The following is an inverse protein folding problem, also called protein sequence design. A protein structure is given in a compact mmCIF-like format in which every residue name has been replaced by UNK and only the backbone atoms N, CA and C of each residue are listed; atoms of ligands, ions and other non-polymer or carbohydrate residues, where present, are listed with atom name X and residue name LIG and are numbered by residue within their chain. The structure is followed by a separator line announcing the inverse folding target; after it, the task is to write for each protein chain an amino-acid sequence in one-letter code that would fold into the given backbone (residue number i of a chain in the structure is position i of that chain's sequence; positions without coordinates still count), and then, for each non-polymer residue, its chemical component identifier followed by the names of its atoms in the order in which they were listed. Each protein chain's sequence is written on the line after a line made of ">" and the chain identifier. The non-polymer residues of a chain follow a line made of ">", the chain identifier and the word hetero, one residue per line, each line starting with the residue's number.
data_IF_130715387841
#
_entry.id   IF_130715387841
#
_cell.length_a   1.000
_cell.length_b   1.000
_cell.length_c   1.000
_cell.angle_alpha   90.00
_cell.angle_beta   90.00
_cell.angle_gamma   90.00
#
_symmetry.space_group_name_H-M   'P 1'
#
loop_
_entity.id
_entity.type
_entity.pdbx_description
1 polymer ?
#
# COMPACT_ATOMS: atom_id res chain seq x y z
N UNK A 1 -18.10 -11.53 -6.57
CA UNK A 1 -17.17 -11.92 -7.75
C UNK A 1 -16.25 -11.60 -7.45
N UNK A 2 -14.72 -11.86 -8.24
CA UNK A 2 -13.78 -11.47 -8.03
C UNK A 2 -13.34 -10.92 -9.43
N UNK A 3 -12.64 -9.78 -9.50
CA UNK A 3 -12.11 -9.01 -10.38
C UNK A 3 -10.67 -8.83 -10.28
N UNK A 4 -10.22 -8.63 -11.79
CA UNK A 4 -8.87 -8.71 -11.99
C UNK A 4 -7.84 -6.96 -11.91
N UNK A 5 -8.90 -6.55 -12.18
CA UNK A 5 -8.82 -5.26 -12.06
C UNK A 5 -10.32 -4.21 -12.07
N UNK A 6 -10.34 -3.05 -11.40
CA UNK A 6 -11.35 -2.36 -11.77
C UNK A 6 -10.87 -0.99 -11.72
N UNK A 7 -11.60 -0.15 -12.49
CA UNK A 7 -11.60 1.27 -12.30
C UNK A 7 -12.53 2.45 -12.00
N UNK A 8 -12.09 3.36 -11.19
CA UNK A 8 -12.80 3.98 -10.10
C UNK A 8 -12.54 5.47 -9.78
N UNK A 9 -13.30 6.37 -10.41
CA UNK A 9 -12.76 7.90 -10.26
C UNK A 9 -11.17 8.15 -11.54
N UNK A 10 -11.49 7.58 -12.25
CA UNK A 10 -10.46 7.57 -13.64
C UNK A 10 -9.43 6.91 -13.09
N UNK A 11 -9.27 6.45 -12.02
CA UNK A 11 -7.98 5.63 -11.54
C UNK A 11 -8.10 3.95 -12.02
N UNK A 12 -7.10 3.46 -12.29
CA UNK A 12 -6.78 1.92 -12.31
C UNK A 12 -6.61 0.74 -11.65
N UNK A 13 -7.58 0.51 -10.73
CA UNK A 13 -6.83 -0.32 -9.55
C UNK A 13 -6.41 -1.85 -9.51
N UNK A 14 -5.89 -2.54 -9.21
CA UNK A 14 -5.62 -4.40 -9.84
C UNK A 14 -5.21 -4.91 -8.84
N UNK A 15 -5.18 -6.30 -8.52
CA UNK A 15 -4.84 -7.27 -7.78
C UNK A 15 -2.78 -7.23 -7.97
N UNK A 16 -2.74 -7.70 -7.17
CA UNK A 16 -1.22 -7.87 -7.02
C UNK A 16 -0.31 -8.69 -8.01
N UNK A 17 -1.68 -9.84 -8.15
CA UNK A 17 -1.27 -11.01 -9.39
C UNK A 17 -1.26 -10.55 -10.55
N UNK A 18 -1.96 -9.15 -11.33
CA UNK A 18 -2.20 -9.17 -12.18
C UNK A 18 -1.17 -8.07 -12.30
N UNK A 19 -0.85 -6.63 -11.38
CA UNK A 19 -0.01 -5.63 -12.09
C UNK A 19 0.57 -4.79 -11.01
N UNK A 20 1.38 -5.19 -10.49
CA UNK A 20 1.74 -4.67 -8.77
C UNK A 20 1.32 -2.77 -9.04
N UNK A 21 2.12 -2.42 -9.95
CA UNK A 21 1.79 -1.02 -9.57
C UNK A 21 0.60 -0.17 -9.10
N UNK A 22 -0.28 -0.92 -9.65
CA UNK A 22 -1.74 -0.79 -9.53
C UNK A 22 -2.34 -1.30 -8.04
N UNK A 23 -1.55 -1.88 -7.34
CA UNK A 23 -2.00 -2.41 -6.46
C UNK A 23 -1.49 -1.86 -4.93
N UNK A 24 -0.94 -0.90 -5.00
CA UNK A 24 0.17 -0.60 -3.89
C UNK A 24 -0.68 0.77 -3.38
N UNK A 25 -1.51 1.22 -2.91
CA UNK A 25 -2.46 2.05 -2.40
C UNK A 25 -2.30 2.61 -1.08
N UNK A 26 -2.08 3.74 -0.51
CA UNK A 26 -2.68 4.43 0.36
C UNK A 26 -3.71 4.61 1.07
N UNK A 27 -4.00 4.05 2.66
CA UNK A 27 -5.28 4.23 3.30
C UNK A 27 -5.44 5.04 4.45
N UNK A 28 -6.36 5.56 4.95
CA UNK A 28 -6.07 6.67 6.21
C UNK A 28 -7.47 6.66 6.50
N UNK A 29 -7.93 5.78 7.85
CA UNK A 29 -9.05 5.93 8.97
C UNK A 29 -8.62 6.80 9.46
N UNK A 30 -7.55 7.13 10.41
CA UNK A 30 -7.65 7.60 11.81
C UNK A 30 -6.21 8.22 11.53
N UNK A 31 -5.51 9.29 11.13
CA UNK A 31 -4.51 10.18 11.16
C UNK A 31 -3.01 9.80 10.31
N UNK A 32 -3.19 8.43 10.93
CA UNK A 32 -1.62 7.95 9.99
C UNK A 32 -2.12 7.34 8.88
N UNK A 33 -1.73 7.17 7.83
CA UNK A 33 -1.56 6.68 6.09
C UNK A 33 -1.02 4.97 6.60
N UNK A 34 -1.77 4.38 6.41
CA UNK A 34 -1.46 2.84 6.16
C UNK A 34 -0.91 2.32 4.74
N UNK A 35 -0.17 1.91 3.97
CA UNK A 35 0.69 1.65 3.04
C UNK A 35 0.14 0.18 2.68
N UNK A 36 -0.63 -0.15 2.13
CA UNK A 36 -1.36 -1.58 1.60
C UNK A 36 -1.45 -2.06 -0.01
N UNK A 37 -1.43 -3.09 0.31
CA UNK A 37 -1.39 -4.20 -1.04
C UNK A 37 -2.92 -5.12 -1.46
N UNK A 38 -3.28 -4.68 -2.33
CA UNK A 38 -4.34 -5.06 -2.64
C UNK A 38 -3.75 -6.66 -3.27
N UNK A 39 -4.74 -7.33 -2.68
CA UNK A 39 -4.60 -8.86 -2.79
C UNK A 39 -6.06 -9.35 -3.81
N UNK A 40 -7.16 -8.79 -2.89
CA UNK A 40 -7.87 -9.34 -4.25
C UNK A 40 -9.17 -7.88 -4.27
N UNK A 41 -9.76 -7.73 -5.42
CA UNK A 41 -10.91 -7.12 -6.31
C UNK A 41 -11.91 -7.80 -5.84
N UNK A 42 -13.14 -7.44 -5.39
CA UNK A 42 -14.47 -8.13 -5.30
C UNK A 42 -15.54 -7.18 -4.96
N UNK A 43 -17.02 -7.78 -5.05
CA UNK A 43 -17.80 -6.96 -5.33
C UNK A 43 -18.85 -7.56 -3.69
N UNK A 44 -19.24 -6.49 -2.90
CA UNK A 44 -19.73 -6.89 -1.67
C UNK A 44 -20.96 -5.81 -1.22
N UNK A 45 -22.12 -6.41 -1.60
CA UNK A 45 -23.33 -5.27 -1.18
C UNK A 45 -23.61 -4.43 -1.94
N UNK A 46 -23.40 -4.69 -3.31
CA UNK A 46 -23.29 -3.96 -4.51
C UNK A 46 -22.18 -2.78 -4.23
N UNK A 47 -21.02 -2.72 -3.96
CA UNK A 47 -19.99 -2.25 -3.33
C UNK A 47 -18.82 -2.69 -4.09
N UNK A 48 -18.09 -1.87 -4.86
CA UNK A 48 -16.19 -2.50 -5.14
C UNK A 48 -15.28 -2.51 -3.88
N UNK A 49 -14.91 -3.75 -3.56
CA UNK A 49 -14.40 -3.37 -2.34
C UNK A 49 -13.02 -4.04 -2.46
N UNK A 50 -12.36 -3.74 -1.66
CA UNK A 50 -10.82 -4.39 -1.94
C UNK A 50 -10.15 -5.40 -0.79
N UNK A 51 -9.63 -6.81 -0.86
CA UNK A 51 -8.73 -7.14 0.41
C UNK A 51 -7.70 -6.93 0.51
N UNK A 52 -6.76 -6.24 1.29
CA UNK A 52 -5.73 -5.61 1.02
C UNK A 52 -4.71 -6.11 2.81
N UNK A 53 -3.32 -6.44 2.12
CA UNK A 53 -2.38 -6.72 3.40
C UNK A 53 -1.75 -5.21 3.43
N UNK A 54 -1.48 -4.91 5.31
CA UNK A 54 -0.61 -3.63 5.35
C UNK A 54 0.92 -4.08 5.19
N UNK A 55 1.59 -3.19 4.51
CA UNK A 55 2.97 -2.93 4.66
C UNK A 55 4.16 -3.25 5.68
N UNK A 56 4.29 -4.15 6.38
CA UNK A 56 4.71 -4.35 7.57
C UNK A 56 6.00 -2.97 7.66
N UNK A 57 5.88 -1.90 9.23
CA UNK A 57 7.22 -1.66 9.29
C UNK A 57 8.35 -1.86 9.65
N UNK A 58 8.90 -1.00 9.01
CA UNK A 58 10.45 -1.19 9.47
C UNK A 58 11.51 -1.55 11.18
N UNK A 59 11.14 -2.20 11.37
CA UNK A 59 11.32 -2.57 12.94
C UNK A 59 13.43 -2.26 12.37
N UNK A 60 13.18 -0.83 13.61
CA UNK A 60 14.75 -0.21 13.25
C UNK A 60 15.45 -0.68 14.41
N UNK A 61 16.41 -1.30 14.82
CA UNK A 61 16.99 -1.72 15.72
C UNK A 61 17.20 -0.20 16.55
N UNK A 62 17.60 -0.54 17.87
CA UNK A 62 17.64 0.51 18.66
C UNK A 62 18.97 1.52 18.28
N UNK A 63 18.77 2.29 17.40
CA UNK A 63 20.14 3.26 16.95
C UNK A 63 20.08 3.29 15.71
N UNK A 64 19.16 2.43 15.11
CA UNK A 64 19.16 3.30 13.34
C UNK A 64 18.16 3.19 12.68
N UNK A 65 18.14 4.98 12.31
CA UNK A 65 17.18 5.97 11.99
C UNK A 65 16.80 5.20 10.22
N UNK A 66 15.76 5.76 9.79
CA UNK A 66 15.53 5.93 8.33
C UNK A 66 16.40 7.09 7.79
N UNK A 67 17.13 6.00 6.53
CA UNK A 67 17.52 7.03 5.86
C UNK A 67 17.05 8.67 5.25
N UNK A 68 16.33 7.86 4.67
CA UNK A 68 15.05 9.62 4.31
C UNK A 68 14.79 10.71 5.31
N UNK A 69 14.65 10.40 6.92
CA UNK A 69 14.41 11.02 7.83
C UNK A 69 15.35 12.73 7.43
N UNK A 70 16.58 12.58 7.07
CA UNK A 70 17.13 14.06 6.76
C UNK A 70 16.60 14.51 5.71
N UNK A 71 15.80 14.37 4.93
CA UNK A 71 15.16 14.96 4.37
C UNK A 71 13.41 14.82 4.37
N UNK A 72 13.50 15.61 5.18
CA UNK A 72 11.62 15.94 5.43
C UNK A 72 10.78 16.31 4.51
N UNK A 73 11.48 16.94 3.26
CA UNK A 73 10.44 17.20 1.99
C UNK A 73 10.78 16.43 1.15
N UNK A 74 11.54 15.35 1.23
CA UNK A 74 10.98 14.16 0.13
C UNK A 74 10.13 13.09 1.19
N UNK A 75 9.41 12.39 0.67
CA UNK A 75 8.14 12.07 1.45
C UNK A 75 8.25 10.30 1.34
N UNK A 76 9.83 10.04 1.51
CA UNK A 76 9.96 8.77 1.01
C UNK A 76 10.11 8.04 2.32
N UNK A 77 10.02 6.60 3.01
CA UNK A 77 10.45 6.40 4.10
C UNK A 77 10.47 4.43 3.82
N UNK A 78 11.07 4.00 4.69
CA UNK A 78 12.04 2.55 4.56
C UNK A 78 11.16 1.91 5.31
N UNK A 79 10.42 0.82 4.57
CA UNK A 79 9.60 -0.55 5.18
C UNK A 79 10.22 -1.97 5.37
N UNK A 80 9.73 -2.74 6.03
CA UNK A 80 10.62 -4.22 5.80
C UNK A 80 9.78 -4.49 4.12
N UNK A 81 10.12 -5.56 3.43
CA UNK A 81 9.50 -5.76 1.94
C UNK A 81 8.72 -6.82 2.35
N UNK A 82 8.49 -7.13 3.42
CA UNK A 82 7.18 -7.92 3.81
C UNK A 82 5.82 -7.56 3.78
N UNK A 83 4.66 -8.31 3.72
CA UNK A 83 3.30 -7.76 3.81
C UNK A 83 3.08 -8.66 5.47
N UNK A 84 2.10 -7.66 6.10
CA UNK A 84 1.19 -8.76 6.90
C UNK A 84 0.30 -9.92 6.43
N UNK A 85 0.03 -10.84 7.24
CA UNK A 85 -0.59 -11.96 6.59
C UNK A 85 -2.03 -11.71 6.83
N UNK A 86 -2.67 -10.37 7.61
CA UNK A 86 -3.70 -10.48 7.65
C UNK A 86 -4.76 -9.58 6.86
N UNK A 87 -6.09 -10.18 6.63
CA UNK A 87 -6.11 -9.19 5.49
C UNK A 87 -7.08 -8.41 5.74
N UNK A 88 -7.37 -7.26 5.44
CA UNK A 88 -7.96 -5.98 5.89
C UNK A 88 -9.50 -5.54 4.68
N UNK A 89 -10.52 -5.24 5.24
CA UNK A 89 -11.59 -4.71 4.23
C UNK A 89 -10.94 -3.24 3.45
N UNK A 90 -11.13 -2.73 2.74
CA UNK A 90 -11.17 -1.21 2.57
C UNK A 90 -12.19 -1.24 1.34
N UNK A 91 -13.18 -0.01 1.48
CA UNK A 91 -13.58 0.49 0.19
C UNK A 91 -12.78 1.47 -0.70
N UNK A 92 -13.06 1.23 -2.32
CA UNK A 92 -12.81 1.88 -3.47
C UNK A 92 -12.56 3.23 -2.80
N UNK A 93 -13.43 3.67 -2.03
CA UNK A 93 -13.50 5.29 -2.46
C UNK A 93 -12.60 5.88 -1.23
N UNK A 94 -12.41 5.00 -0.26
CA UNK A 94 -11.34 5.18 0.93
C UNK A 94 -9.59 5.34 0.50
N UNK A 95 -9.30 4.88 -0.56
CA UNK A 95 -8.42 5.10 -0.96
C UNK A 95 -8.08 6.45 -1.23
N UNK A 96 -6.69 6.71 -1.27
CA UNK A 96 -6.55 8.37 -1.17
C UNK A 96 -5.59 8.56 -2.44
N UNK A 97 -4.37 7.59 -2.59
CA UNK A 97 -3.35 7.61 -3.07
C UNK A 97 -3.02 6.31 -3.57
N UNK A 98 -1.65 6.15 -4.54
CA UNK A 98 -0.97 5.22 -4.84
C UNK A 98 -0.01 5.60 -4.04
N UNK A 99 1.38 4.54 -3.74
CA UNK A 99 2.58 4.65 -3.94
C UNK A 99 3.53 3.79 -4.90
N UNK A 100 4.18 4.39 -4.99
CA UNK A 100 5.54 3.58 -5.39
C UNK A 100 6.17 2.81 -4.30
N UNK A 101 7.04 1.78 -4.59
CA UNK A 101 8.05 0.56 -3.97
C UNK A 101 9.32 0.42 -4.50
N UNK A 102 10.39 0.41 -3.71
CA UNK A 102 11.29 0.37 -4.38
C UNK A 102 12.21 -0.69 -3.38
N UNK A 103 12.90 -2.17 -4.29
CA UNK A 103 13.10 -2.97 -3.05
C UNK A 103 15.08 -1.95 -2.81
N UNK A 104 15.55 -2.35 -2.06
CA UNK A 104 16.97 -1.76 -1.43
C UNK A 104 17.93 -3.01 -1.19
N UNK A 105 16.79 -4.24 -0.51
CA UNK A 105 17.69 -5.12 0.00
C UNK A 105 16.61 -6.35 -0.11
N UNK A 106 16.87 -7.70 0.38
CA UNK A 106 16.01 -8.56 0.31
C UNK A 106 15.06 -8.59 1.33
N UNK A 107 15.11 -7.57 2.19
CA UNK A 107 14.08 -7.29 3.43
C UNK A 107 14.10 -6.04 4.06
N UNK A 108 14.76 -5.38 2.62
CA UNK A 108 13.41 -3.73 2.96
C UNK A 108 13.09 -3.27 1.51
N UNK A 109 12.39 -2.17 1.60
CA UNK A 109 11.83 -1.69 0.24
C UNK A 109 11.78 -0.03 0.85
N UNK A 110 11.92 0.55 0.18
CA UNK A 110 11.81 2.33 -0.30
C UNK A 110 10.34 2.58 -0.67
N UNK A 111 9.50 3.02 0.34
CA UNK A 111 8.29 3.81 -0.19
C UNK A 111 7.97 4.88 -0.47
N UNK A 112 7.72 5.28 -1.46
CA UNK A 112 7.17 6.71 -1.86
C UNK A 112 5.58 6.62 -2.25
N UNK A 113 5.33 7.89 -1.80
CA UNK A 113 3.92 8.44 -1.64
C UNK A 113 3.23 9.37 -3.10
N UNK A 114 2.56 8.97 -4.07
CA UNK A 114 2.93 9.52 -5.57
C UNK A 114 1.32 10.66 -5.29
N UNK A 115 1.25 11.35 -4.18
CA UNK A 115 -0.44 12.35 -4.01
C UNK A 115 0.51 13.60 -4.64
#
# INVERSE_FOLDING_TARGET
>A
MLQAYIRYGGVVYSCTATHVGNCLIMFHPSGDGSHLCIKYIYEQDGWSTFAVCQQCPHVLNKGTNDPFACYPHFPAKTYSHMLSTTLEKVEVSWVMSHYAQWPISDNHVVILTLS
#
